data_IF_304566822740
#
_entry.id   IF_304566822740
#
_cell.length_a   1.000
_cell.length_b   1.000
_cell.length_c   1.000
_cell.angle_alpha   90.00
_cell.angle_beta   90.00
_cell.angle_gamma   90.00
#
_symmetry.space_group_name_H-M   'P 1'
#
loop_
_entity.id
_entity.type
_entity.pdbx_description
1 polymer ?
#
# COMPACT_ATOMS: atom_id res chain seq x y z
N UNK A 1 5.31 0.58 -10.30
CA UNK A 1 5.50 1.23 -8.54
C UNK A 1 4.48 0.36 -7.69
N UNK A 2 5.19 -0.48 -6.75
CA UNK A 2 4.95 -1.23 -5.50
C UNK A 2 5.97 -0.66 -4.18
N UNK A 3 4.79 -0.77 -3.34
CA UNK A 3 4.28 -0.26 -1.82
C UNK A 3 5.40 -1.63 -1.21
N UNK A 4 6.36 -0.85 -0.28
CA UNK A 4 7.50 -2.19 0.80
C UNK A 4 6.99 -1.91 1.55
N UNK A 5 6.65 -2.07 2.60
CA UNK A 5 6.31 -1.57 3.61
C UNK A 5 6.53 -2.77 5.16
N UNK A 6 7.41 -2.97 5.76
CA UNK A 6 8.07 -3.72 6.59
C UNK A 6 7.41 -3.49 8.02
N UNK A 7 7.71 -4.92 8.46
CA UNK A 7 6.28 -4.91 10.21
C UNK A 7 8.05 -3.87 10.90
N UNK A 8 9.06 -4.11 10.57
CA UNK A 8 10.04 -3.24 11.47
C UNK A 8 9.61 -1.55 11.65
N UNK A 9 8.68 -1.09 10.73
CA UNK A 9 8.32 0.24 10.92
C UNK A 9 7.38 0.38 11.98
N UNK A 10 7.30 1.34 12.37
CA UNK A 10 5.96 1.97 13.47
C UNK A 10 5.09 1.37 13.00
N UNK A 11 3.79 0.96 13.28
CA UNK A 11 2.61 0.84 13.34
C UNK A 11 1.57 2.26 12.22
N UNK A 12 2.11 3.15 12.84
CA UNK A 12 1.42 4.40 12.29
C UNK A 12 1.60 4.89 11.29
N UNK A 13 3.33 4.44 11.08
CA UNK A 13 3.76 5.23 9.58
C UNK A 13 3.90 3.38 8.59
N UNK A 14 3.30 2.48 9.10
CA UNK A 14 3.27 1.36 8.27
C UNK A 14 1.35 1.67 7.69
N UNK A 15 0.71 2.07 8.39
CA UNK A 15 -1.03 2.18 8.30
C UNK A 15 -0.96 3.45 7.11
N UNK A 16 -0.15 4.38 7.23
CA UNK A 16 0.13 6.10 6.33
C UNK A 16 0.65 5.60 5.15
N UNK A 17 1.56 4.59 5.19
CA UNK A 17 2.28 4.57 4.13
C UNK A 17 1.90 3.19 3.48
N UNK A 18 0.13 2.38 3.45
CA UNK A 18 -0.44 1.22 2.66
C UNK A 18 -1.84 1.71 2.68
N UNK A 19 -2.40 1.95 3.64
CA UNK A 19 -3.77 2.26 3.61
C UNK A 19 -3.52 4.01 3.49
N UNK A 20 -3.01 5.09 3.34
CA UNK A 20 -2.86 6.25 3.30
C UNK A 20 -3.14 6.65 1.92
N UNK A 21 -2.03 6.26 1.40
CA UNK A 21 -1.34 5.85 0.25
C UNK A 21 -2.38 5.47 -0.59
N UNK A 22 -3.21 4.40 -0.79
CA UNK A 22 -4.10 3.60 -1.55
C UNK A 22 -5.31 4.78 -1.62
N UNK A 23 -5.65 5.10 -0.20
CA UNK A 23 -6.79 6.05 -0.22
C UNK A 23 -6.66 7.43 -1.33
N UNK A 24 -5.29 8.00 -1.00
CA UNK A 24 -4.84 9.06 -2.15
C UNK A 24 -5.02 8.51 -3.63
N UNK A 25 -4.85 7.27 -4.00
CA UNK A 25 -5.11 7.02 -5.36
C UNK A 25 -6.44 6.92 -5.57
N UNK A 26 -7.24 6.04 -4.29
CA UNK A 26 -9.01 5.87 -4.94
C UNK A 26 -8.99 7.16 -4.66
N UNK A 27 -9.02 7.99 -4.17
CA UNK A 27 -9.58 9.52 -4.81
C UNK A 27 -9.25 10.01 -5.85
N UNK A 28 -8.10 9.90 -6.50
CA UNK A 28 -7.86 10.40 -7.91
C UNK A 28 -7.95 9.17 -8.97
N UNK A 29 -7.76 8.16 -8.52
CA UNK A 29 -7.34 7.43 -9.93
C UNK A 29 -8.37 5.89 -9.82
N UNK A 30 -9.46 5.87 -8.86
CA UNK A 30 -10.25 5.09 -8.36
C UNK A 30 -11.03 4.34 -9.39
N UNK A 31 -11.51 4.63 -10.40
CA UNK A 31 -12.27 4.04 -11.13
C UNK A 31 -11.33 3.55 -12.23
N UNK A 32 -10.24 3.65 -12.17
CA UNK A 32 -9.30 3.08 -13.31
C UNK A 32 -8.79 1.71 -12.37
N UNK A 33 -8.07 2.23 -11.14
CA UNK A 33 -8.13 0.74 -10.50
C UNK A 33 -9.27 -0.15 -10.40
N UNK A 34 -10.13 -0.07 -10.13
CA UNK A 34 -11.55 -0.84 -10.04
C UNK A 34 -11.77 -1.47 -11.41
N UNK A 35 -11.68 -0.74 -12.18
CA UNK A 35 -12.06 -1.38 -13.99
C UNK A 35 -10.83 -2.22 -14.13
N UNK A 36 -9.47 -1.55 -13.95
CA UNK A 36 -8.19 -2.54 -14.36
C UNK A 36 -8.17 -3.93 -13.32
N UNK A 37 -8.53 -3.58 -12.24
CA UNK A 37 -7.95 -5.41 -11.94
C UNK A 37 -9.24 -6.01 -11.39
N UNK A 38 -10.23 -5.26 -12.18
CA UNK A 38 -12.05 -6.13 -12.46
C UNK A 38 -12.55 -6.28 -10.71
N UNK A 39 -12.30 -5.44 -9.84
CA UNK A 39 -12.89 -5.41 -8.73
C UNK A 39 -14.00 -4.85 -8.49
N UNK A 40 -14.92 -5.35 -7.43
CA UNK A 40 -16.23 -4.34 -6.92
C UNK A 40 -16.12 -3.16 -6.77
N UNK A 41 -16.83 -2.63 -7.98
CA UNK A 41 -16.89 -0.58 -7.58
C UNK A 41 -17.78 -0.45 -5.97
N UNK A 42 -18.63 -0.65 -5.68
CA UNK A 42 -19.36 -0.76 -4.33
C UNK A 42 -18.05 -0.14 -3.19
N UNK A 43 -17.46 -0.84 -2.64
CA UNK A 43 -16.68 -0.55 -1.82
C UNK A 43 -15.99 0.97 -2.24
N UNK A 44 -15.22 1.24 -3.38
CA UNK A 44 -14.97 2.45 -4.24
C UNK A 44 -16.22 3.77 -3.90
N UNK A 45 -17.63 3.27 -3.86
CA UNK A 45 -18.54 4.25 -3.65
C UNK A 45 -18.61 4.50 -1.98
N UNK A 46 -18.44 3.80 -1.19
CA UNK A 46 -18.93 3.33 -0.35
C UNK A 46 -17.59 4.78 0.16
N UNK A 47 -16.30 4.11 0.05
CA UNK A 47 -15.35 5.22 0.21
C UNK A 47 -15.33 6.72 -0.05
N UNK A 48 -15.70 6.78 -1.08
CA UNK A 48 -16.14 8.21 -1.88
C UNK A 48 -17.12 9.14 -0.95
N UNK A 49 -18.08 8.06 -0.27
CA UNK A 49 -19.31 8.86 0.13
C UNK A 49 -19.03 9.15 1.78
N UNK A 50 -17.77 8.24 2.11
CA UNK A 50 -17.60 8.65 3.76
C UNK A 50 -17.53 9.94 3.84
N UNK A 51 -18.23 10.59 4.85
CA UNK A 51 -17.74 11.88 5.57
C UNK A 51 -16.46 12.34 6.18
N UNK A 52 -15.04 11.25 6.59
CA UNK A 52 -14.17 11.79 6.33
C UNK A 52 -13.13 11.90 5.70
N UNK A 53 -13.39 10.65 4.80
CA UNK A 53 -12.35 10.92 3.37
C UNK A 53 -13.14 12.40 2.71
N UNK A 54 -14.23 12.10 2.95
CA UNK A 54 -14.93 13.97 2.16
C UNK A 54 -14.34 15.08 2.79
N UNK A 55 -13.52 15.08 3.58
CA UNK A 55 -13.05 16.28 4.50
C UNK A 55 -11.46 16.51 3.69
N UNK A 56 -10.78 15.56 2.86
CA UNK A 56 -9.63 15.94 2.25
C UNK A 56 -9.61 15.86 0.93
N UNK A 57 -8.68 17.08 0.61
CA UNK A 57 -8.63 17.32 -0.99
C UNK A 57 -7.80 16.83 -1.28
N UNK A 58 -7.05 15.58 -1.14
CA UNK A 58 -6.25 14.34 -1.93
C UNK A 58 -5.30 14.98 -0.50
N UNK A 59 -3.77 13.88 -1.21
CA UNK A 59 -2.76 13.57 -0.05
C UNK A 59 -3.13 13.33 1.05
N UNK A 60 -3.67 12.30 1.16
CA UNK A 60 -4.23 11.78 2.68
C UNK A 60 -3.49 11.05 3.64
N UNK A 61 -2.36 10.43 2.82
CA UNK A 61 -1.38 9.94 3.64
C UNK A 61 -0.32 10.43 4.12
N UNK A 62 -0.35 11.93 3.41
CA UNK A 62 0.25 13.31 4.61
C UNK A 62 -0.38 14.03 5.85
N UNK A 63 -2.35 13.95 5.40
CA UNK A 63 -2.73 14.94 6.39
C UNK A 63 -3.46 14.42 7.55
N UNK A 64 -3.81 12.59 7.38
CA UNK A 64 -5.24 11.91 7.81
C UNK A 64 -4.05 11.81 9.08
N UNK A 65 -4.66 12.07 10.20
CA UNK A 65 -4.61 11.32 11.91
C UNK A 65 -4.26 10.17 11.84
N UNK A 66 -3.58 8.79 12.66
CA UNK A 66 -3.37 8.15 12.65
C UNK A 66 -5.26 7.66 12.52
N UNK A 67 -5.87 7.70 13.81
CA UNK A 67 -8.15 7.51 14.22
C UNK A 67 -8.10 7.82 12.42
N UNK A 68 -8.36 8.58 11.82
CA UNK A 68 -8.42 9.09 10.49
C UNK A 68 -8.43 7.67 9.57
N UNK A 69 -6.86 7.44 9.86
CA UNK A 69 -6.60 6.08 8.60
C UNK A 69 -6.88 4.65 9.60
N UNK A 70 -6.75 4.78 10.15
CA UNK A 70 -7.70 3.39 11.04
C UNK A 70 -9.37 3.52 10.67
N UNK A 71 -9.77 4.59 10.37
CA UNK A 71 -11.11 4.04 10.38
C UNK A 71 -11.54 4.15 8.57
N UNK A 72 -10.38 4.93 7.98
CA UNK A 72 -10.30 4.50 6.25
C UNK A 72 -9.86 2.88 6.05
N UNK A 73 -8.77 2.32 6.64
CA UNK A 73 -8.82 1.32 6.61
C UNK A 73 -9.55 0.12 6.83
N UNK A 74 -10.84 0.27 7.07
CA UNK A 74 -12.61 -0.27 6.93
C UNK A 74 -13.16 0.06 6.33
N UNK A 75 -12.71 0.80 5.33
CA UNK A 75 -13.15 1.16 4.26
C UNK A 75 -12.95 0.19 3.23
N UNK A 76 -11.51 -0.10 3.24
CA UNK A 76 -10.43 -0.49 2.12
C UNK A 76 -10.85 -2.25 1.72
N UNK A 77 -11.17 -2.75 0.93
CA UNK A 77 -10.72 -4.57 0.91
C UNK A 77 -9.44 -5.09 1.23
N UNK A 78 -9.03 -5.93 2.11
CA UNK A 78 -7.88 -6.24 2.28
C UNK A 78 -7.02 -6.73 1.12
N UNK A 79 -8.00 -7.28 -0.22
CA UNK A 79 -7.39 -7.82 -1.79
C UNK A 79 -6.99 -6.29 -2.23
N UNK A 80 -7.23 -5.59 -1.83
CA UNK A 80 -6.91 -4.15 -2.47
C UNK A 80 -5.42 -3.89 -1.71
N UNK A 81 -5.19 -4.08 -1.12
CA UNK A 81 -3.76 -4.04 -0.07
C UNK A 81 -2.55 -5.26 -0.32
N UNK A 82 -2.99 -6.43 -1.05
CA UNK A 82 -2.70 -7.52 -1.37
C UNK A 82 -1.40 -7.32 -1.78
N UNK A 83 -1.30 -6.45 -3.18
CA UNK A 83 -0.12 -6.25 -3.44
C UNK A 83 1.06 -5.69 -3.45
N UNK A 84 1.04 -5.05 -2.25
CA UNK A 84 1.82 -4.09 -1.41
C UNK A 84 2.71 -5.43 -0.33
N UNK A 85 3.75 -5.16 -0.76
CA UNK A 85 4.83 -6.21 0.05
C UNK A 85 4.61 -5.30 1.45
N UNK A 86 4.23 -6.18 2.58
CA UNK A 86 4.18 -6.13 3.75
C UNK A 86 4.50 -7.11 4.72
N UNK A 87 4.36 -7.15 6.07
CA UNK A 87 5.15 -8.42 6.84
C UNK A 87 6.71 -8.29 7.06
N UNK A 88 7.13 -9.12 7.65
CA UNK A 88 8.70 -9.54 7.90
C UNK A 88 9.55 -8.79 6.77
N UNK A 89 10.46 -8.28 6.71
CA UNK A 89 11.99 -7.91 5.46
C UNK A 89 11.56 -9.27 4.66
N UNK A 90 11.39 -10.77 5.40
CA UNK A 90 11.71 -11.87 3.99
C UNK A 90 10.31 -12.35 3.79
N UNK A 91 8.91 -11.48 4.14
CA UNK A 91 7.86 -11.58 4.02
C UNK A 91 7.48 -10.81 2.43
N UNK A 92 8.27 -9.83 2.78
CA UNK A 92 8.44 -8.36 1.77
C UNK A 92 9.31 -9.17 0.70
N UNK A 93 10.49 -9.79 0.81
CA UNK A 93 10.90 -10.18 -0.27
C UNK A 93 10.03 -11.27 -1.07
N UNK A 94 9.71 -11.96 -0.18
CA UNK A 94 8.85 -13.50 -1.15
C UNK A 94 7.55 -12.39 -1.87
N UNK A 95 7.21 -11.41 -1.77
CA UNK A 95 6.13 -10.55 -2.28
C UNK A 95 6.96 -10.13 -4.06
N UNK A 96 8.13 -9.71 -3.60
CA UNK A 96 8.97 -9.26 -4.54
C UNK A 96 9.50 -10.30 -5.56
N UNK A 97 9.61 -11.20 -5.43
CA UNK A 97 9.90 -12.65 -5.97
C UNK A 97 8.97 -12.83 -7.01
N UNK A 98 7.68 -12.78 -6.20
CA UNK A 98 6.41 -13.12 -6.52
C UNK A 98 5.93 -12.32 -7.76
N UNK A 99 6.64 -11.00 -7.83
CA UNK A 99 6.28 -10.18 -9.57
C UNK A 99 7.14 -10.37 -10.33
N UNK A 100 8.37 -10.89 -10.08
CA UNK A 100 8.95 -11.45 -11.07
C UNK A 100 8.54 -13.04 -11.64
N UNK A 101 8.50 -13.91 -10.94
CA UNK A 101 7.56 -14.86 -11.49
C UNK A 101 6.19 -14.32 -12.29
N UNK A 102 5.40 -13.70 -11.92
CA UNK A 102 4.30 -13.03 -12.68
C UNK A 102 4.86 -12.13 -14.15
N UNK A 103 6.00 -12.22 -14.20
CA UNK A 103 6.84 -11.56 -15.70
C UNK A 103 7.20 -10.39 -15.66
N UNK A 104 7.33 -9.71 -14.55
CA UNK A 104 8.12 -8.27 -14.35
C UNK A 104 10.02 -8.15 -14.50
N UNK A 105 9.98 -7.40 -15.14
CA UNK A 105 11.53 -7.83 -15.71
C UNK A 105 12.28 -7.07 -14.58
N UNK A 106 11.36 -6.07 -13.76
CA UNK A 106 12.39 -5.06 -12.78
C UNK A 106 11.31 -4.75 -11.49
N UNK A 107 11.43 -4.77 -10.61
CA UNK A 107 10.47 -4.00 -9.59
C UNK A 107 10.97 -2.66 -8.51
N UNK A 108 10.39 -1.75 -8.86
CA UNK A 108 10.56 -0.52 -7.80
C UNK A 108 10.44 -0.87 -6.75
N UNK A 109 10.47 -0.79 -6.04
CA UNK A 109 10.18 -0.35 -4.11
C UNK A 109 9.90 0.87 -4.03
N UNK A 110 8.76 1.25 -3.58
CA UNK A 110 8.25 2.62 -3.29
C UNK A 110 7.77 2.92 -1.77
N UNK A 111 7.35 3.66 -1.45
CA UNK A 111 7.09 4.22 -0.35
C UNK A 111 7.72 4.04 1.09
N UNK A 112 8.91 3.72 0.82
CA UNK A 112 10.01 4.06 1.93
C UNK A 112 11.25 4.65 1.51
N UNK A 113 11.63 5.35 2.70
CA UNK A 113 13.32 6.18 2.83
C UNK A 113 14.21 5.03 2.06
N UNK A 114 15.42 5.18 1.80
CA UNK A 114 16.00 3.78 1.87
C UNK A 114 16.66 2.68 3.13
N UNK A 115 16.46 4.02 4.23
CA UNK A 115 16.96 3.76 5.53
C UNK A 115 15.72 2.52 6.00
N UNK A 116 14.67 3.29 5.97
CA UNK A 116 13.17 1.97 5.91
C UNK A 116 13.23 1.07 5.13
N UNK A 117 13.86 0.60 3.84
CA UNK A 117 14.23 -0.06 3.16
C UNK A 117 15.17 -1.35 3.71
N UNK A 118 16.39 -0.16 4.16
CA UNK A 118 17.80 -1.14 4.75
C UNK A 118 17.24 -2.44 5.34
N UNK A 119 16.50 -2.96 5.89
CA UNK A 119 16.22 -4.26 6.33
C UNK A 119 15.60 -5.24 5.07
N UNK A 120 14.17 -4.81 4.18
CA UNK A 120 14.00 -5.43 3.02
C UNK A 120 15.31 -5.77 1.80
N UNK A 121 15.91 -4.96 1.56
CA UNK A 121 17.32 -5.10 1.09
C UNK A 121 18.34 -5.97 0.85
N UNK A 122 18.58 -6.08 2.61
CA UNK A 122 19.96 -6.83 3.41
C UNK A 122 18.94 -8.28 3.03
N UNK A 123 17.58 -8.44 3.23
CA UNK A 123 17.02 -10.04 3.42
C UNK A 123 16.69 -10.58 1.47
N UNK A 124 16.83 -9.49 0.68
CA UNK A 124 16.88 -9.85 -0.38
C UNK A 124 18.04 -10.08 -0.83
N UNK A 125 19.65 -9.49 -0.49
CA UNK A 125 20.90 -9.91 -1.17
C UNK A 125 20.99 -11.26 -0.13
N UNK A 126 20.41 -11.04 0.84
CA UNK A 126 20.90 -13.11 1.66
C UNK A 126 19.93 -14.13 0.72
N UNK A 127 18.85 -13.91 -0.22
CA UNK A 127 18.06 -14.50 -0.60
C UNK A 127 18.43 -15.01 -1.67
N UNK A 128 18.98 -13.86 -2.60
CA UNK A 128 20.24 -14.55 -3.58
C UNK A 128 21.13 -14.72 -3.55
N UNK A 129 21.91 -14.62 -3.05
CA UNK A 129 23.19 -15.26 -2.83
C UNK A 129 23.67 -16.90 -2.25
#
# INVERSE_FOLDING_TARGET
CFATVGDHLPEDVRLRKTVGRLAGYLQGYGDLLVATNGWDPAPLAAFRADPVVGTFAGAIDQKATTEQLEHIATLIPEEWLAPSATGSPEQCVATVHGQFDLGADAVILHGASPDELAPVVAAYRAADG
#
